data_IF_031901956145
#
_entry.id   IF_031901956145
#
_cell.length_a   1.000
_cell.length_b   1.000
_cell.length_c   1.000
_cell.angle_alpha   90.00
_cell.angle_beta   90.00
_cell.angle_gamma   90.00
#
_symmetry.space_group_name_H-M   'P 1'
#
loop_
_entity.id
_entity.type
_entity.pdbx_description
1 polymer ?
#
# COMPACT_ATOMS: atom_id res chain seq x y z
N UNK A 1 30.03 21.94 29.16
CA UNK A 1 29.27 21.67 28.98
C UNK A 1 29.01 21.05 27.70
N UNK A 2 28.66 19.91 27.52
CA UNK A 2 28.93 18.98 26.16
C UNK A 2 27.33 19.32 25.37
N UNK A 3 27.32 20.40 24.31
CA UNK A 3 26.17 20.39 23.22
C UNK A 3 25.96 19.46 22.48
N UNK A 4 24.71 18.66 23.12
CA UNK A 4 23.99 17.35 22.46
C UNK A 4 23.43 18.13 21.15
N UNK A 5 23.86 18.40 20.37
CA UNK A 5 22.67 18.71 18.89
C UNK A 5 22.27 16.86 18.40
N UNK A 6 21.18 17.26 18.05
CA UNK A 6 20.49 15.95 17.46
C UNK A 6 20.74 16.27 16.02
N UNK A 7 21.56 14.86 16.10
CA UNK A 7 21.99 14.73 14.79
C UNK A 7 20.78 14.49 13.65
N UNK A 8 20.67 15.35 12.38
CA UNK A 8 19.22 15.53 11.46
C UNK A 8 19.98 14.17 10.69
N UNK A 9 21.28 14.19 10.53
CA UNK A 9 21.29 13.36 9.38
C UNK A 9 21.19 11.93 9.39
N UNK A 10 20.57 11.18 10.84
CA UNK A 10 20.01 9.94 10.97
C UNK A 10 18.70 10.00 10.82
N UNK A 11 17.87 11.12 10.94
CA UNK A 11 16.70 10.90 10.55
C UNK A 11 16.35 10.93 9.00
N UNK A 12 17.02 11.52 8.24
CA UNK A 12 16.66 12.01 6.77
C UNK A 12 17.16 10.44 5.98
N UNK A 13 18.65 9.88 6.42
CA UNK A 13 18.84 8.71 6.04
C UNK A 13 17.87 7.23 6.44
N UNK A 14 16.66 7.53 7.58
CA UNK A 14 15.55 6.53 7.36
C UNK A 14 14.83 6.79 7.31
N UNK A 15 14.53 8.33 6.81
CA UNK A 15 12.89 8.34 5.86
C UNK A 15 13.60 8.19 4.51
N UNK A 16 14.63 7.88 4.10
CA UNK A 16 15.22 7.64 2.40
C UNK A 16 15.15 6.08 2.44
N UNK A 17 15.40 5.38 3.82
CA UNK A 17 15.17 3.62 3.87
C UNK A 17 13.58 3.23 4.01
N UNK A 18 12.92 4.30 4.37
CA UNK A 18 11.19 3.96 4.75
C UNK A 18 10.73 4.18 3.14
N UNK A 19 10.64 5.00 2.40
CA UNK A 19 10.59 5.28 1.14
C UNK A 19 10.73 4.42 0.06
N UNK A 20 11.96 4.24 0.05
CA UNK A 20 12.78 3.28 -0.88
C UNK A 20 11.98 1.72 -0.39
N UNK A 21 11.77 1.33 0.91
CA UNK A 21 10.78 0.56 1.87
C UNK A 21 9.52 -0.01 1.10
N UNK A 22 8.70 1.57 1.41
CA UNK A 22 7.53 1.18 0.55
C UNK A 22 7.30 1.45 -0.62
N UNK A 23 8.27 1.95 -1.87
CA UNK A 23 8.09 1.78 -3.06
C UNK A 23 8.37 0.58 -3.40
N UNK A 24 9.44 -0.48 -3.02
CA UNK A 24 9.71 -1.77 -3.14
C UNK A 24 8.16 -2.41 -2.83
N UNK A 25 7.66 -2.26 -1.90
CA UNK A 25 6.10 -3.11 -1.30
C UNK A 25 4.92 -2.55 -2.13
N UNK A 26 4.85 -1.27 -3.02
CA UNK A 26 3.93 -0.84 -3.64
C UNK A 26 4.13 -1.47 -5.27
N UNK A 27 5.01 -1.65 -5.94
CA UNK A 27 6.13 -1.91 -6.91
C UNK A 27 5.49 -3.71 -6.79
N UNK A 28 5.40 -4.25 -5.77
CA UNK A 28 5.45 -5.89 -5.78
C UNK A 28 3.82 -6.35 -5.15
N UNK A 29 3.05 -5.03 -5.31
CA UNK A 29 1.73 -5.09 -4.65
C UNK A 29 0.52 -6.31 -5.89
N UNK A 30 0.23 -7.03 -5.88
CA UNK A 30 -0.95 -7.60 -6.77
C UNK A 30 -1.78 -6.53 -6.74
N UNK A 31 -2.29 -6.30 -7.63
CA UNK A 31 -3.45 -5.25 -7.98
C UNK A 31 -4.83 -5.83 -8.49
N UNK A 32 -4.99 -7.36 -8.63
CA UNK A 32 -6.12 -7.74 -8.89
C UNK A 32 -6.45 -8.53 -7.62
N UNK A 33 -5.71 -8.66 -6.65
CA UNK A 33 -6.31 -9.14 -5.24
C UNK A 33 -6.28 -7.83 -4.51
N UNK A 34 -5.77 -6.34 -4.74
CA UNK A 34 -6.41 -5.24 -4.04
C UNK A 34 -7.60 -5.09 -4.46
N UNK A 35 -7.80 -5.01 -5.95
CA UNK A 35 -9.19 -4.58 -6.67
C UNK A 35 -10.39 -5.81 -5.64
N UNK A 36 -10.20 -6.65 -5.30
CA UNK A 36 -11.07 -8.00 -4.54
C UNK A 36 -11.17 -7.96 -3.63
N UNK A 37 -10.16 -7.23 -2.97
CA UNK A 37 -9.85 -6.55 -1.77
C UNK A 37 -11.28 -5.40 -1.73
N UNK A 38 -11.41 -4.97 -2.32
CA UNK A 38 -11.66 -3.18 -2.52
C UNK A 38 -13.42 -3.86 -2.08
N UNK A 39 -13.30 -4.51 -3.49
CA UNK A 39 -15.08 -5.40 -3.64
C UNK A 39 -15.35 -5.33 -2.53
N UNK A 40 -15.08 -6.72 -1.75
CA UNK A 40 -15.27 -7.21 -0.88
C UNK A 40 -15.46 -6.24 0.60
N UNK A 41 -14.78 -4.79 0.82
CA UNK A 41 -14.73 -3.82 1.58
C UNK A 41 -15.86 -3.38 1.22
N UNK A 42 -16.29 -2.69 0.06
CA UNK A 42 -17.32 -2.24 -0.58
C UNK A 42 -18.71 -2.66 -0.35
N UNK A 43 -18.65 -3.65 -0.84
CA UNK A 43 -19.96 -4.55 -1.04
C UNK A 43 -20.48 -5.34 0.21
N UNK A 44 -19.62 -5.19 1.27
CA UNK A 44 -19.69 -6.14 2.39
C UNK A 44 -19.83 -7.28 2.34
N UNK A 45 -18.99 -8.34 1.47
CA UNK A 45 -19.00 -9.51 1.36
C UNK A 45 -18.73 -10.07 0.32
N UNK A 46 -17.94 -11.40 0.22
CA UNK A 46 -17.78 -12.08 -1.19
C UNK A 46 -18.46 -12.55 -2.27
N UNK A 47 -19.93 -12.84 -2.08
CA UNK A 47 -21.04 -13.01 -2.58
C UNK A 47 -21.30 -11.80 -3.88
N UNK A 48 -21.65 -10.47 -2.70
CA UNK A 48 -21.77 -9.25 -3.53
C UNK A 48 -20.96 -8.81 -4.25
N UNK A 49 -19.46 -9.17 -4.05
CA UNK A 49 -18.05 -8.44 -4.39
C UNK A 49 -18.08 -9.28 -5.87
N UNK A 50 -18.28 -10.72 -5.79
CA UNK A 50 -18.21 -11.58 -7.04
C UNK A 50 -19.13 -11.45 -8.09
N UNK A 51 -20.49 -10.72 -7.67
CA UNK A 51 -21.53 -10.30 -8.92
C UNK A 51 -20.92 -9.21 -9.14
N UNK A 52 -20.58 -8.36 -8.36
CA UNK A 52 -20.14 -6.53 -9.45
C UNK A 52 -18.69 -6.88 -10.20
N UNK A 53 -17.75 -7.73 -9.55
CA UNK A 53 -16.56 -7.67 -10.75
C UNK A 53 -17.00 -8.83 -11.86
N UNK A 54 -17.58 -9.93 -11.27
CA UNK A 54 -18.24 -10.37 -13.07
C UNK A 54 -18.98 -9.23 -14.19
N UNK A 55 -19.47 -8.36 -13.82
CA UNK A 55 -20.40 -7.21 -14.57
C UNK A 55 -19.25 -6.33 -14.74
N UNK A 56 -18.09 -6.53 -14.06
CA UNK A 56 -16.89 -5.29 -14.64
C UNK A 56 -15.30 -6.28 -14.50
N UNK A 57 -15.10 -7.07 -15.65
CA UNK A 57 -14.24 -7.54 -15.49
C UNK A 57 -12.47 -6.72 -15.38
N UNK A 58 -11.72 -7.31 -14.62
CA UNK A 58 -10.68 -6.98 -14.41
C UNK A 58 -9.18 -6.64 -15.41
N UNK A 59 -9.65 -5.83 -16.32
CA UNK A 59 -8.73 -5.71 -17.85
C UNK A 59 -9.51 -4.92 -18.74
N UNK A 60 -8.83 -3.71 -19.01
CA UNK A 60 -8.82 -3.31 -20.31
C UNK A 60 -7.05 -2.73 -20.17
#
# INVERSE_FOLDING_TARGET
>A
MEKNHPQPELTERLDDRHDRQVFRILRNIDLNLLTIFEAVYVHKGIVNAAKVLEYHPLGH
#
